data_IF_337735308954
#
_entry.id   IF_337735308954
#
_cell.length_a   1.000
_cell.length_b   1.000
_cell.length_c   1.000
_cell.angle_alpha   90.00
_cell.angle_beta   90.00
_cell.angle_gamma   90.00
#
_symmetry.space_group_name_H-M   'P 1'
#
loop_
_entity.id
_entity.type
_entity.pdbx_description
1 polymer ?
#
# COMPACT_ATOMS: atom_id res chain seq x y z
N UNK A 1 8.65 -6.24 -21.95
CA UNK A 1 8.02 -7.13 -20.97
C UNK A 1 8.29 -7.35 -19.79
N UNK A 2 7.52 -7.02 -18.31
CA UNK A 2 8.44 -7.46 -17.22
C UNK A 2 8.48 -9.13 -17.44
N UNK A 3 9.67 -9.36 -16.67
CA UNK A 3 10.22 -10.49 -16.55
C UNK A 3 10.54 -11.29 -15.21
N UNK A 4 10.63 -10.29 -14.55
CA UNK A 4 10.78 -11.20 -13.18
C UNK A 4 10.55 -9.77 -11.94
N UNK A 5 9.96 -9.85 -10.83
CA UNK A 5 10.13 -8.72 -9.55
C UNK A 5 10.73 -9.40 -8.50
N UNK A 6 11.44 -8.76 -7.93
CA UNK A 6 12.38 -8.88 -6.84
C UNK A 6 11.91 -8.08 -5.42
N UNK A 7 11.45 -9.00 -5.01
CA UNK A 7 10.58 -8.62 -3.49
C UNK A 7 11.86 -7.87 -2.44
N UNK A 8 12.97 -8.83 -2.38
CA UNK A 8 14.17 -8.38 -1.33
C UNK A 8 14.60 -6.90 -1.96
N UNK A 9 14.70 -6.49 -3.37
CA UNK A 9 15.38 -5.69 -3.56
C UNK A 9 14.49 -4.39 -3.95
N UNK A 10 12.90 -4.82 -3.95
CA UNK A 10 11.82 -4.23 -4.23
C UNK A 10 12.58 -3.41 -5.88
N UNK A 11 12.43 -4.28 -6.77
CA UNK A 11 13.08 -4.09 -8.17
C UNK A 11 11.96 -5.08 -9.16
N UNK A 12 11.81 -4.84 -10.26
CA UNK A 12 11.61 -5.71 -11.30
C UNK A 12 12.78 -5.61 -12.74
N UNK A 13 12.87 -6.62 -13.12
CA UNK A 13 13.32 -6.56 -14.50
C UNK A 13 12.60 -6.39 -15.53
N UNK A 14 12.75 -5.73 -16.26
CA UNK A 14 11.88 -5.49 -17.83
C UNK A 14 13.11 -5.86 -18.87
N UNK A 15 12.38 -6.85 -19.70
CA UNK A 15 13.22 -7.07 -21.06
C UNK A 15 12.16 -6.83 -22.46
N UNK A 16 13.42 -6.30 -23.10
CA UNK A 16 13.28 -6.46 -23.95
C UNK A 16 13.87 -6.20 -25.81
N UNK A 17 13.32 -6.44 -26.49
CA UNK A 17 14.21 -7.17 -27.85
C UNK A 17 14.36 -5.66 -28.64
N UNK A 18 15.71 -5.48 -28.69
CA UNK A 18 16.22 -4.48 -29.45
C UNK A 18 17.17 -4.76 -30.77
N UNK A 19 16.72 -4.59 -32.20
CA UNK A 19 17.56 -5.15 -33.21
C UNK A 19 17.42 -6.48 -33.23
N UNK A 20 17.00 -7.70 -32.41
CA UNK A 20 17.13 -8.85 -32.71
C UNK A 20 17.92 -9.50 -31.57
N UNK A 21 18.57 -8.66 -30.80
CA UNK A 21 19.37 -8.89 -29.34
C UNK A 21 18.16 -8.83 -27.89
N UNK A 22 18.03 -9.46 -26.94
CA UNK A 22 17.36 -9.66 -25.42
C UNK A 22 18.37 -8.44 -24.51
N UNK A 23 17.40 -7.29 -24.45
CA UNK A 23 18.07 -6.49 -23.51
C UNK A 23 17.43 -6.66 -21.99
N UNK A 24 18.17 -6.62 -21.24
CA UNK A 24 17.23 -6.36 -19.72
C UNK A 24 18.11 -5.51 -18.84
N UNK A 25 16.80 -4.81 -18.45
CA UNK A 25 17.32 -3.46 -17.47
C UNK A 25 16.31 -3.60 -15.78
N UNK A 26 17.11 -3.68 -14.49
CA UNK A 26 16.56 -3.86 -13.54
C UNK A 26 16.08 -2.78 -13.37
N UNK A 27 14.94 -2.26 -12.60
CA UNK A 27 14.08 -0.40 -11.97
C UNK A 27 13.53 -1.03 -10.50
N UNK A 28 14.20 -0.02 -9.80
CA UNK A 28 13.73 -0.09 -8.78
C UNK A 28 12.33 0.17 -8.68
N UNK A 29 11.57 -0.17 -7.92
CA UNK A 29 10.02 -0.08 -7.30
C UNK A 29 9.99 1.58 -7.09
N UNK A 30 10.74 1.97 -6.24
CA UNK A 30 10.66 3.45 -5.52
C UNK A 30 10.47 4.53 -6.74
N UNK A 31 11.36 3.65 -7.58
CA UNK A 31 11.88 4.64 -9.01
C UNK A 31 10.35 4.98 -9.63
N UNK A 32 9.47 3.56 -10.27
CA UNK A 32 8.43 3.14 -10.79
C UNK A 32 7.44 3.97 -10.10
N UNK A 33 7.22 4.31 -8.82
CA UNK A 33 6.29 4.70 -7.74
C UNK A 33 6.37 6.17 -7.88
N UNK A 34 7.15 6.62 -8.18
CA UNK A 34 7.64 8.26 -8.04
C UNK A 34 7.23 8.46 -9.22
N UNK A 35 7.48 7.76 -10.15
CA UNK A 35 6.89 8.52 -11.85
C UNK A 35 5.61 8.12 -12.15
N UNK A 36 5.15 7.03 -11.04
CA UNK A 36 3.52 6.90 -11.08
C UNK A 36 2.41 6.70 -9.80
N UNK A 37 2.60 7.60 -9.15
CA UNK A 37 1.77 8.09 -7.79
C UNK A 37 0.74 6.85 -7.33
N UNK A 38 -0.35 7.21 -8.72
CA UNK A 38 -1.42 6.00 -8.30
C UNK A 38 -0.97 4.45 -8.49
N UNK A 39 -0.01 4.35 -8.82
CA UNK A 39 0.26 3.05 -8.40
C UNK A 39 1.23 2.68 -7.05
N UNK A 40 1.23 3.55 -6.52
CA UNK A 40 1.93 3.20 -4.61
C UNK A 40 0.32 2.72 -4.30
N UNK A 41 0.65 1.24 -3.74
CA UNK A 41 -0.34 1.34 -3.38
C UNK A 41 -0.80 1.91 -1.71
N UNK A 42 -2.48 2.42 -2.12
CA UNK A 42 -2.89 3.30 -0.63
C UNK A 42 -2.71 2.25 0.48
N UNK A 43 -1.64 2.64 1.39
CA UNK A 43 -1.46 2.04 2.65
C UNK A 43 -2.75 1.23 3.22
N UNK A 44 -2.86 0.08 3.33
CA UNK A 44 -4.41 -0.11 3.67
C UNK A 44 -4.34 0.48 4.98
N UNK A 45 -5.52 1.39 4.84
CA UNK A 45 -6.00 2.35 6.06
C UNK A 45 -6.35 1.23 6.93
N UNK A 46 -5.69 0.96 7.58
CA UNK A 46 -5.75 0.11 8.97
C UNK A 46 -7.60 0.45 9.28
N UNK A 47 -8.45 -0.61 8.99
CA UNK A 47 -10.01 0.23 9.36
C UNK A 47 -9.54 0.84 10.81
N UNK A 48 -10.02 2.11 11.01
CA UNK A 48 -9.61 3.14 11.96
C UNK A 48 -10.21 2.22 13.01
N UNK A 49 -9.64 1.38 14.09
CA UNK A 49 -10.87 1.31 15.36
C UNK A 49 -11.74 2.06 15.65
N UNK A 50 -13.19 1.97 15.38
CA UNK A 50 -14.22 2.10 15.37
C UNK A 50 -14.18 2.99 16.69
N UNK A 51 -14.09 4.49 16.46
CA UNK A 51 -14.37 5.37 18.07
C UNK A 51 -15.19 4.24 18.95
N UNK A 52 -14.91 4.00 20.30
CA UNK A 52 -15.61 3.12 21.03
C UNK A 52 -17.31 3.68 20.93
N UNK A 53 -18.05 3.18 21.07
CA UNK A 53 -19.52 3.79 21.00
C UNK A 53 -19.40 4.14 22.23
N UNK A 54 -20.16 5.24 22.58
CA UNK A 54 -20.36 6.37 23.74
C UNK A 54 -20.72 5.68 24.98
N UNK A 55 -20.34 5.74 26.21
CA UNK A 55 -20.58 5.01 27.21
C UNK A 55 -22.26 5.09 27.58
N UNK A 56 -22.86 3.95 27.64
CA UNK A 56 -24.39 4.19 27.58
C UNK A 56 -24.21 4.92 28.91
N UNK A 57 -25.00 6.20 29.07
CA UNK A 57 -25.04 6.96 30.23
C UNK A 57 -26.03 6.16 31.76
N UNK A 58 -25.14 5.39 32.25
CA UNK A 58 -25.38 4.31 33.71
C UNK A 58 -26.10 5.83 34.04
N UNK A 59 -27.81 5.33 34.42
CA UNK A 59 -28.70 6.29 34.93
C UNK A 59 -28.31 6.19 36.22
N UNK A 60 -27.73 7.58 36.90
CA UNK A 60 -27.15 7.70 38.55
C UNK A 60 -29.11 7.82 38.79
N UNK A 61 -29.29 7.23 39.56
CA UNK A 61 -30.64 7.35 40.13
C UNK A 61 -30.27 7.60 41.72
N UNK A 62 -29.91 9.16 41.83
CA UNK A 62 -29.51 9.50 43.15
C UNK A 62 -31.12 10.06 43.55
N UNK A 63 -31.81 9.82 44.01
CA UNK A 63 -32.82 10.22 45.11
C UNK A 63 -32.89 11.29 45.60
N UNK A 64 -33.43 12.18 45.21
CA UNK A 64 -34.68 13.00 46.49
C UNK A 64 -36.57 13.09 45.72
N UNK A 65 -37.50 13.10 47.15
CA UNK A 65 -37.56 13.65 47.66
C UNK A 65 -38.77 13.03 48.96
#
# INVERSE_FOLDING_TARGET
MVTSLNEDNESVTVEWIENGDTKGKEIDLESIFSLNPDLVPDEEIEPNPETPPPPASSAKVNKIV
#
